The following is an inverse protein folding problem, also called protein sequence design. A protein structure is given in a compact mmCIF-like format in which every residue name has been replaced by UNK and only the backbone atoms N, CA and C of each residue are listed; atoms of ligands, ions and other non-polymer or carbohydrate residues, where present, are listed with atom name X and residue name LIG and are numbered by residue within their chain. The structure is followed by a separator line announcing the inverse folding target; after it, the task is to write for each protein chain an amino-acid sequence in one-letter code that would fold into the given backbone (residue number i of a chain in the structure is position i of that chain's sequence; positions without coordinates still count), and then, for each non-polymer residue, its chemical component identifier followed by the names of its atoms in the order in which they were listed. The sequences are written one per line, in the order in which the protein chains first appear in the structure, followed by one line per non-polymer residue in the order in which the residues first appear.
data_IF_417320857011
#
_entry.id   IF_417320857011
#
_cell.length_a   1.000
_cell.length_b   1.000
_cell.length_c   1.000
_cell.angle_alpha   90.00
_cell.angle_beta   90.00
_cell.angle_gamma   90.00
#
_symmetry.space_group_name_H-M   'P 1'
#
loop_
_entity.id
_entity.type
_entity.pdbx_description
1 polymer ?
#
# COMPACT_ATOMS: atom_id res chain seq x y z
N UNK A 1 4.27 -24.87 30.93
CA UNK A 1 4.91 -23.55 31.26
C UNK A 1 3.77 -22.55 32.29
N UNK A 2 4.03 -22.33 33.44
CA UNK A 2 3.08 -22.16 34.98
C UNK A 2 2.64 -20.56 34.35
N UNK A 3 1.15 -20.51 34.11
CA UNK A 3 0.73 -19.00 34.17
C UNK A 3 1.36 -18.13 35.16
N UNK A 4 1.47 -16.62 34.36
CA UNK A 4 2.38 -15.43 35.35
C UNK A 4 0.89 -15.38 35.92
N UNK A 5 1.51 -15.27 37.52
CA UNK A 5 0.34 -14.74 38.45
C UNK A 5 0.14 -13.00 38.49
N UNK A 6 -0.58 -12.82 38.02
CA UNK A 6 -1.22 -11.25 37.96
C UNK A 6 -1.97 -10.65 39.27
N UNK A 7 -2.20 -11.62 40.17
CA UNK A 7 -2.98 -10.96 41.15
C UNK A 7 -1.90 -10.09 42.26
N UNK A 8 -0.99 -9.85 42.06
CA UNK A 8 -0.18 -8.83 43.01
C UNK A 8 -0.28 -7.55 41.92
N UNK A 9 -0.30 -7.63 40.37
CA UNK A 9 -0.10 -6.34 39.49
C UNK A 9 -0.96 -5.18 39.82
N UNK A 10 -0.41 -4.40 40.92
CA UNK A 10 -0.84 -2.90 41.36
C UNK A 10 -1.10 -2.17 39.99
N UNK A 11 -2.11 -1.80 39.55
CA UNK A 11 -2.39 -0.82 38.59
C UNK A 11 -2.76 0.44 39.45
N UNK A 12 -1.66 1.51 38.77
CA UNK A 12 -1.75 3.21 39.73
C UNK A 12 -2.93 3.68 38.63
N UNK A 13 -4.35 3.88 38.34
CA UNK A 13 -5.07 4.81 38.24
C UNK A 13 -4.51 6.20 38.18
N UNK A 14 -3.90 6.96 37.25
CA UNK A 14 -4.02 8.44 37.06
C UNK A 14 -5.90 9.13 37.23
N UNK A 15 -6.54 9.38 37.33
CA UNK A 15 -7.57 10.30 37.48
C UNK A 15 -7.55 11.50 36.81
N UNK A 16 -6.41 12.36 36.47
CA UNK A 16 -6.76 13.62 35.44
C UNK A 16 -5.45 13.07 34.20
N UNK A 17 -5.83 13.87 33.26
CA UNK A 17 -5.27 13.57 32.46
C UNK A 17 -4.46 14.93 32.56
N UNK A 18 -3.03 14.38 32.20
CA UNK A 18 -1.71 15.36 32.80
C UNK A 18 -1.28 16.10 31.40
N UNK A 19 -1.57 15.46 29.97
CA UNK A 19 -1.25 15.68 29.19
C UNK A 19 -2.19 15.78 28.06
N UNK A 20 -2.06 16.85 27.35
CA UNK A 20 -3.44 17.06 26.34
C UNK A 20 -2.26 17.34 24.89
N UNK A 21 -2.70 16.60 23.80
CA UNK A 21 -2.23 16.69 22.48
C UNK A 21 -3.33 17.33 21.81
N UNK A 22 -2.90 18.20 20.45
CA UNK A 22 -3.89 18.83 19.53
C UNK A 22 -4.45 17.74 18.90
N UNK A 23 -4.18 17.00 18.19
CA UNK A 23 -4.42 16.02 17.60
C UNK A 23 -5.52 15.30 18.06
N UNK A 24 -5.91 15.85 19.33
CA UNK A 24 -7.33 14.65 20.54
C UNK A 24 -8.43 15.97 19.98
N UNK A 25 -8.59 17.03 19.23
CA UNK A 25 -9.61 17.69 18.80
C UNK A 25 -10.27 17.05 17.43
N UNK A 26 -9.15 16.91 16.50
CA UNK A 26 -9.83 15.94 14.62
C UNK A 26 -10.78 14.86 15.30
N UNK A 27 -11.91 14.73 14.67
CA UNK A 27 -12.96 13.77 14.42
C UNK A 27 -12.51 12.54 13.15
N UNK A 28 -13.20 12.21 12.89
CA UNK A 28 -13.44 10.90 11.76
C UNK A 28 -13.61 11.67 10.65
N UNK A 29 -13.57 11.23 9.35
CA UNK A 29 -13.95 11.61 8.19
C UNK A 29 -13.42 13.11 7.86
N UNK A 30 -12.95 13.71 8.92
CA UNK A 30 -12.29 15.29 8.21
C UNK A 30 -10.49 15.13 8.30
N UNK A 31 -10.36 16.32 7.33
CA UNK A 31 -8.63 16.04 7.99
C UNK A 31 -8.19 16.55 8.93
N UNK A 32 -7.40 15.82 9.57
CA UNK A 32 -5.93 14.74 9.02
C UNK A 32 -6.46 13.52 9.12
N UNK A 33 -7.87 12.72 9.21
CA UNK A 33 -8.22 11.49 9.18
C UNK A 33 -7.57 10.58 10.47
N UNK A 34 -7.09 11.30 11.53
CA UNK A 34 -6.31 10.47 12.00
C UNK A 34 -7.25 9.55 12.98
N UNK A 35 -8.57 9.74 13.28
CA UNK A 35 -9.58 8.72 13.75
C UNK A 35 -10.08 8.29 12.70
N UNK A 36 -9.55 7.94 11.65
CA UNK A 36 -10.43 7.03 10.31
C UNK A 36 -10.82 8.33 9.00
N UNK A 37 -10.97 7.06 8.43
CA UNK A 37 -11.09 7.81 6.62
C UNK A 37 -12.76 8.47 6.67
N UNK A 38 -14.02 7.82 7.41
CA UNK A 38 -15.02 8.54 7.63
C UNK A 38 -16.01 8.12 8.56
N UNK A 39 -16.69 9.33 9.01
CA UNK A 39 -17.06 9.86 9.99
C UNK A 39 -18.07 8.61 10.22
N UNK A 40 -18.91 7.74 9.23
CA UNK A 40 -19.70 7.01 9.57
C UNK A 40 -19.34 5.76 9.09
N UNK A 41 -18.26 5.35 9.62
CA UNK A 41 -17.65 3.93 9.12
C UNK A 41 -18.27 2.69 9.69
N UNK A 42 -19.11 2.92 11.03
CA UNK A 42 -19.61 2.11 11.60
C UNK A 42 -20.78 1.47 10.49
N UNK A 43 -21.33 2.26 10.17
CA UNK A 43 -23.17 1.69 8.92
C UNK A 43 -22.04 1.10 7.52
N UNK A 44 -21.23 1.63 7.05
CA UNK A 44 -20.25 0.89 5.84
C UNK A 44 -18.54 0.25 5.99
N UNK A 45 -19.24 -0.76 6.00
CA UNK A 45 -17.42 -1.91 6.03
C UNK A 45 -16.44 -0.92 5.60
N UNK A 46 -16.03 -1.58 6.80
CA UNK A 46 -14.64 -0.95 7.03
C UNK A 46 -13.49 -1.53 6.49
N UNK A 47 -13.36 -2.67 6.50
CA UNK A 47 -12.05 -3.65 5.96
C UNK A 47 -12.33 -4.31 4.37
N UNK A 48 -11.74 -4.62 4.05
CA UNK A 48 -11.75 -5.44 2.76
C UNK A 48 -10.91 -6.46 2.56
N UNK A 49 -11.19 -7.97 3.18
CA UNK A 49 -10.24 -9.04 2.55
C UNK A 49 -10.22 -9.38 1.25
N UNK A 50 -8.77 -9.36 1.09
CA UNK A 50 -8.46 -9.98 -0.27
C UNK A 50 -7.91 -11.41 0.06
N UNK A 51 -8.01 -12.25 -1.36
CA UNK A 51 -7.53 -13.78 -1.70
C UNK A 51 -5.84 -13.35 -2.21
N UNK A 52 -5.15 -13.86 -1.59
CA UNK A 52 -3.47 -14.14 -1.86
C UNK A 52 -3.76 -14.95 -3.00
N UNK A 53 -3.38 -15.07 -4.52
CA UNK A 53 -3.18 -16.11 -5.14
C UNK A 53 -1.43 -16.16 -5.42
N UNK A 54 -0.77 -16.98 -5.28
CA UNK A 54 0.52 -17.35 -5.56
C UNK A 54 0.97 -18.68 -5.67
N UNK A 55 0.12 -19.57 -6.34
CA UNK A 55 0.65 -20.43 -6.88
C UNK A 55 1.28 -20.02 -8.22
N UNK A 56 2.29 -21.18 -8.45
CA UNK A 56 3.59 -21.32 -9.14
C UNK A 56 3.01 -21.25 -10.72
N UNK A 57 1.69 -21.98 -10.89
CA UNK A 57 1.56 -21.92 -12.24
C UNK A 57 0.08 -21.46 -12.22
N UNK A 58 -0.14 -20.30 -13.53
CA UNK A 58 -1.15 -19.78 -14.28
C UNK A 58 -2.08 -20.62 -13.82
N UNK A 59 -2.49 -21.71 -14.42
CA UNK A 59 -3.46 -22.34 -14.81
C UNK A 59 -4.37 -22.84 -13.24
N UNK A 60 -3.01 -23.24 -12.33
CA UNK A 60 -3.83 -23.35 -10.70
C UNK A 60 -4.19 -22.21 -10.82
N UNK A 61 -3.48 -21.11 -10.34
CA UNK A 61 -3.77 -19.66 -9.95
C UNK A 61 -5.39 -19.28 -10.44
N UNK A 62 -5.71 -19.26 -11.77
CA UNK A 62 -7.20 -19.30 -12.54
C UNK A 62 -7.51 -20.10 -12.14
N UNK A 63 -7.56 -21.27 -11.64
CA UNK A 63 -8.68 -22.12 -11.44
C UNK A 63 -8.96 -21.99 -9.82
N UNK A 64 -7.97 -21.72 -8.63
CA UNK A 64 -8.48 -21.36 -7.39
C UNK A 64 -9.04 -20.33 -7.04
N UNK A 65 -8.97 -18.95 -8.18
CA UNK A 65 -10.05 -17.70 -8.35
C UNK A 65 -11.11 -17.96 -8.52
N UNK A 66 -11.33 -18.84 -9.52
CA UNK A 66 -12.76 -19.30 -9.95
C UNK A 66 -13.33 -20.38 -8.67
N UNK A 67 -12.35 -21.20 -8.02
CA UNK A 67 -13.21 -21.71 -6.92
C UNK A 67 -13.40 -20.82 -5.80
N UNK A 68 -12.59 -19.83 -5.60
CA UNK A 68 -12.86 -18.65 -4.48
C UNK A 68 -13.78 -17.40 -4.95
N UNK A 69 -15.02 -17.59 -5.56
CA UNK A 69 -15.98 -16.59 -5.43
C UNK A 69 -16.24 -16.09 -4.80
N UNK A 70 -16.55 -16.06 -3.64
CA UNK A 70 -16.36 -15.29 -2.80
C UNK A 70 -15.88 -14.28 -2.21
N UNK A 71 -14.26 -14.33 -3.05
CA UNK A 71 -13.74 -13.09 -2.81
C UNK A 71 -13.62 -11.72 -3.93
N UNK A 72 -14.54 -10.78 -3.78
CA UNK A 72 -13.98 -9.75 -4.92
C UNK A 72 -13.10 -8.94 -4.63
N UNK A 73 -12.03 -8.57 -3.96
CA UNK A 73 -10.88 -8.33 -3.85
C UNK A 73 -9.52 -9.60 -4.23
N UNK A 74 -8.85 -9.03 -4.89
CA UNK A 74 -7.88 -10.57 -5.13
C UNK A 74 -6.50 -9.98 -5.25
N UNK A 75 -5.39 -10.59 -4.38
CA UNK A 75 -4.02 -9.89 -4.62
C UNK A 75 -3.34 -11.35 -5.84
N UNK A 76 -2.57 -10.69 -6.60
CA UNK A 76 -1.97 -11.72 -7.81
C UNK A 76 -0.14 -11.76 -7.14
N UNK A 77 0.36 -12.07 -6.65
CA UNK A 77 2.11 -12.07 -6.67
C UNK A 77 2.69 -12.97 -7.74
N UNK A 78 2.90 -11.91 -8.74
CA UNK A 78 4.02 -12.16 -9.48
C UNK A 78 4.79 -11.87 -9.67
N UNK A 79 5.58 -13.33 -10.66
CA UNK A 79 6.91 -13.39 -10.69
C UNK A 79 7.50 -13.46 -12.06
N UNK A 80 8.49 -12.84 -12.30
CA UNK A 80 8.78 -12.62 -13.86
C UNK A 80 10.33 -13.43 -13.76
N UNK A 81 11.03 -13.98 -13.27
CA UNK A 81 12.45 -14.65 -12.92
C UNK A 81 11.94 -16.14 -12.75
N UNK A 82 12.54 -16.65 -13.23
CA UNK A 82 12.30 -17.77 -12.71
C UNK A 82 13.44 -18.64 -11.59
N UNK A 83 14.07 -17.69 -11.28
CA UNK A 83 15.47 -17.89 -10.16
C UNK A 83 14.41 -17.88 -9.10
N UNK A 84 13.11 -16.84 -8.77
CA UNK A 84 12.43 -16.53 -7.43
C UNK A 84 11.35 -17.90 -7.40
N UNK A 85 11.71 -18.54 -6.15
CA UNK A 85 10.59 -19.82 -6.29
C UNK A 85 9.75 -19.37 -5.21
N UNK A 86 8.78 -18.52 -5.83
CA UNK A 86 7.39 -17.47 -5.00
C UNK A 86 6.64 -16.47 -5.73
N UNK A 87 5.23 -16.52 -5.93
CA UNK A 87 4.52 -16.41 -6.53
C UNK A 87 4.10 -17.10 -8.09
N UNK A 88 2.98 -16.24 -8.38
CA UNK A 88 2.79 -16.87 -9.80
C UNK A 88 3.43 -16.87 -10.94
N UNK A 89 4.50 -17.81 -12.01
CA UNK A 89 5.37 -17.62 -12.64
C UNK A 89 4.62 -17.18 -13.96
N UNK A 90 4.76 -15.63 -14.64
CA UNK A 90 4.76 -15.52 -16.02
C UNK A 90 5.50 -14.84 -16.56
N UNK A 91 5.69 -15.78 -18.09
CA UNK A 91 7.23 -15.08 -18.64
C UNK A 91 7.14 -14.72 -20.11
N UNK A 92 5.56 -14.74 -20.08
CA UNK A 92 4.87 -14.24 -21.47
C UNK A 92 3.55 -13.77 -21.12
N UNK A 93 2.85 -12.79 -22.36
CA UNK A 93 1.54 -12.37 -22.51
C UNK A 93 0.41 -13.57 -22.45
N UNK A 94 1.12 -14.59 -22.73
CA UNK A 94 0.10 -16.09 -22.97
C UNK A 94 0.29 -16.56 -21.72
N UNK A 95 1.00 -16.60 -20.83
CA UNK A 95 0.99 -17.07 -19.02
C UNK A 95 0.08 -16.49 -18.77
N UNK A 96 0.19 -14.84 -18.71
CA UNK A 96 -0.81 -14.23 -18.50
C UNK A 96 -2.52 -14.07 -18.95
N UNK A 97 -2.58 -14.37 -20.06
CA UNK A 97 -4.05 -14.86 -20.42
C UNK A 97 -4.22 -16.10 -20.26
N UNK A 98 -3.49 -16.90 -19.73
CA UNK A 98 -4.26 -18.61 -19.44
C UNK A 98 -4.18 -17.82 -17.57
N UNK A 99 -3.61 -17.45 -17.00
CA UNK A 99 -4.01 -16.66 -15.66
C UNK A 99 -5.11 -15.68 -15.25
N UNK A 100 -5.59 -15.07 -16.76
CA UNK A 100 -7.11 -14.08 -16.49
C UNK A 100 -8.03 -14.64 -17.26
N UNK A 101 -7.85 -15.96 -18.27
CA UNK A 101 -8.77 -16.86 -18.65
C UNK A 101 -10.13 -16.52 -18.51
N UNK A 102 -11.44 -16.57 -18.61
CA UNK A 102 -12.64 -16.76 -18.45
C UNK A 102 -12.68 -16.15 -16.79
N UNK A 103 -11.57 -14.98 -16.24
CA UNK A 103 -12.14 -14.29 -15.12
C UNK A 103 -13.28 -13.15 -15.47
N UNK A 104 -13.81 -12.57 -14.43
CA UNK A 104 -15.02 -11.69 -14.97
C UNK A 104 -14.04 -10.32 -14.19
N UNK A 105 -13.46 -9.85 -14.73
CA UNK A 105 -12.27 -8.62 -14.67
C UNK A 105 -13.18 -7.46 -14.31
N UNK A 106 -13.64 -7.22 -14.64
CA UNK A 106 -14.61 -6.19 -14.51
C UNK A 106 -15.42 -5.96 -13.17
N UNK A 107 -15.35 -6.95 -12.85
CA UNK A 107 -15.95 -7.48 -11.39
C UNK A 107 -15.26 -7.73 -10.24
N UNK A 108 -13.80 -7.57 -10.23
CA UNK A 108 -13.17 -8.03 -9.80
C UNK A 108 -12.36 -6.77 -9.46
N UNK A 109 -11.93 -6.74 -8.54
CA UNK A 109 -10.78 -5.84 -8.13
C UNK A 109 -9.05 -6.75 -7.68
N UNK A 110 -8.51 -6.32 -8.60
CA UNK A 110 -7.18 -6.81 -8.85
C UNK A 110 -5.70 -5.91 -8.23
N UNK A 111 -5.23 -6.60 -7.19
CA UNK A 111 -4.18 -5.79 -6.64
C UNK A 111 -2.73 -6.39 -7.39
N UNK A 112 -2.26 -6.31 -8.11
CA UNK A 112 -0.91 -6.82 -8.61
C UNK A 112 0.15 -6.25 -7.93
N UNK A 113 1.47 -7.62 -7.31
CA UNK A 113 2.03 -7.51 -6.17
C UNK A 113 3.18 -8.19 -6.84
N UNK A 114 4.75 -8.05 -6.91
CA UNK A 114 5.57 -8.39 -7.43
C UNK A 114 6.91 -8.26 -7.08
N UNK A 115 7.83 -9.23 -6.86
CA UNK A 115 9.63 -8.72 -6.01
C UNK A 115 10.03 -8.39 -7.26
N UNK A 116 9.84 -8.22 -8.79
CA UNK A 116 10.19 -7.91 -10.08
C UNK A 116 9.71 -6.49 -10.70
N UNK A 117 10.32 -5.93 -11.84
CA UNK A 117 9.63 -4.72 -12.02
C UNK A 117 8.34 -4.78 -11.84
N UNK A 118 7.56 -4.03 -11.67
CA UNK A 118 6.33 -4.17 -11.29
C UNK A 118 5.73 -3.50 -12.54
N UNK A 119 6.37 -2.21 -13.57
CA UNK A 119 6.13 -1.60 -14.99
C UNK A 119 5.90 -3.12 -15.38
N UNK A 120 6.65 -3.89 -15.78
CA UNK A 120 6.36 -4.99 -16.95
C UNK A 120 5.32 -5.74 -16.42
N UNK A 121 5.19 -6.42 -14.69
CA UNK A 121 3.62 -6.65 -14.33
C UNK A 121 2.35 -6.11 -15.14
N UNK A 122 2.65 -5.08 -14.95
CA UNK A 122 1.47 -4.24 -14.96
C UNK A 122 1.13 -3.72 -16.32
N UNK A 123 2.33 -4.18 -17.25
CA UNK A 123 1.91 -3.83 -18.77
C UNK A 123 1.56 -5.36 -19.35
N UNK A 124 2.09 -6.41 -18.98
CA UNK A 124 1.68 -7.60 -19.28
C UNK A 124 0.11 -7.97 -19.15
N UNK A 125 -0.21 -7.35 -17.58
CA UNK A 125 -1.68 -7.63 -17.69
C UNK A 125 -2.65 -6.99 -18.00
N UNK A 126 -2.25 -5.55 -18.18
CA UNK A 126 -3.25 -4.39 -19.37
C UNK A 126 -3.13 -5.28 -21.00
N UNK A 127 -1.81 -5.63 -21.33
CA UNK A 127 -2.05 -6.08 -22.79
C UNK A 127 -2.87 -7.55 -23.05
N UNK A 128 -2.56 -8.37 -21.81
CA UNK A 128 -3.45 -9.35 -21.59
C UNK A 128 -4.78 -9.23 -21.83
N UNK A 129 -5.30 -8.31 -21.09
CA UNK A 129 -6.77 -7.67 -20.74
C UNK A 129 -6.70 -6.96 -21.84
N UNK A 130 -6.27 -6.83 -22.93
CA UNK A 130 -7.13 -6.01 -24.01
C UNK A 130 -6.79 -7.37 -25.10
N UNK A 131 -6.19 -7.97 -25.33
CA UNK A 131 -6.26 -9.90 -26.26
C UNK A 131 -7.69 -10.28 -25.49
N UNK A 132 -7.79 -10.30 -24.32
CA UNK A 132 -8.57 -11.02 -23.83
C UNK A 132 -10.19 -9.93 -23.68
N UNK A 133 -10.13 -9.22 -24.75
CA UNK A 133 -11.38 -8.25 -25.03
C UNK A 133 -11.94 -6.81 -24.18
N UNK A 134 -11.16 -6.77 -23.00
CA UNK A 134 -11.53 -5.92 -21.79
C UNK A 134 -11.03 -4.81 -22.21
N UNK A 135 -11.84 -3.82 -22.26
CA UNK A 135 -11.50 -1.76 -21.96
C UNK A 135 -10.70 -1.42 -20.94
N UNK A 136 -9.29 -1.06 -20.54
CA UNK A 136 -8.86 -0.55 -19.33
C UNK A 136 -9.62 0.30 -18.78
N UNK A 137 -10.77 1.04 -19.43
CA UNK A 137 -11.79 1.73 -18.29
C UNK A 137 -12.85 0.78 -17.40
N UNK A 138 -12.68 -0.84 -18.00
CA UNK A 138 -13.30 -1.20 -16.93
C UNK A 138 -12.71 -1.71 -15.97
N UNK A 139 -11.02 -1.97 -15.97
CA UNK A 139 -10.16 -2.55 -15.37
C UNK A 139 -10.11 -1.92 -13.79
N UNK A 140 -10.29 -2.82 -12.48
CA UNK A 140 -10.26 -2.32 -11.16
C UNK A 140 -9.09 -2.46 -11.16
N UNK A 141 -7.86 -1.58 -10.41
CA UNK A 141 -6.45 -1.95 -10.27
C UNK A 141 -5.88 -1.48 -9.61
N UNK A 142 -5.25 -2.19 -8.16
CA UNK A 142 -4.59 -1.95 -8.04
C UNK A 142 -2.69 -2.16 -7.88
N UNK A 143 -1.77 -1.60 -7.67
CA UNK A 143 -0.31 -1.78 -8.07
C UNK A 143 -0.07 -1.82 -6.20
N UNK A 144 0.60 -2.75 -5.81
CA UNK A 144 1.58 -2.31 -4.94
C UNK A 144 3.06 -2.64 -5.51
N UNK A 145 3.74 -1.40 -4.57
CA UNK A 145 5.14 -0.92 -5.20
C UNK A 145 5.77 -1.64 -3.82
N UNK A 146 7.02 -1.92 -3.82
CA UNK A 146 7.87 -1.82 -2.73
C UNK A 146 9.38 -1.61 -3.09
N UNK A 147 9.94 -0.45 -2.66
CA UNK A 147 11.30 -0.03 -2.76
C UNK A 147 12.22 -1.22 -3.05
N UNK A 148 12.47 -1.90 -1.77
CA UNK A 148 12.90 -3.24 -1.89
C UNK A 148 13.66 -3.94 -2.99
N UNK A 149 12.21 -3.73 -3.92
CA UNK A 149 12.86 -4.91 -5.35
C UNK A 149 13.63 -4.23 -6.36
N UNK A 150 13.37 -2.68 -5.90
CA UNK A 150 14.97 -2.17 -7.19
C UNK A 150 16.13 -2.63 -6.46
N UNK A 151 16.53 -2.99 -5.23
CA UNK A 151 17.88 -2.99 -4.94
C UNK A 151 18.38 -4.50 -5.55
N UNK A 152 16.83 -5.52 -5.71
CA UNK A 152 17.38 -6.90 -6.44
C UNK A 152 17.75 -7.02 -7.72
N UNK A 153 17.47 -5.78 -9.11
CA UNK A 153 17.92 -5.61 -9.38
C UNK A 153 19.36 -4.81 -10.77
N UNK A 154 19.91 -4.39 -9.44
CA UNK A 154 20.73 -3.36 -9.26
C UNK A 154 20.72 -2.01 -9.90
N UNK A 155 19.59 -1.64 -10.10
CA UNK A 155 18.85 -0.29 -10.82
C UNK A 155 17.85 -0.07 -10.30
N UNK A 156 18.05 1.33 -9.81
CA UNK A 156 16.85 1.99 -9.40
C UNK A 156 16.31 3.29 -10.38
N UNK A 157 14.96 3.05 -10.64
CA UNK A 157 14.01 3.47 -11.38
C UNK A 157 13.59 4.32 -10.68
N UNK A 158 14.03 5.85 -10.54
CA UNK A 158 13.12 6.51 -9.41
C UNK A 158 11.77 7.34 -9.95
N UNK A 159 11.33 7.31 -11.32
CA UNK A 159 10.35 7.55 -11.86
C UNK A 159 9.37 6.72 -11.92
N UNK A 160 9.12 5.27 -11.23
CA UNK A 160 8.75 4.60 -11.64
C UNK A 160 6.88 4.89 -10.67
N UNK A 161 6.85 5.24 -9.42
CA UNK A 161 5.78 5.83 -8.71
C UNK A 161 5.13 7.15 -9.85
N UNK A 162 5.82 8.09 -10.06
CA UNK A 162 5.33 8.78 -10.99
C UNK A 162 4.52 8.27 -12.52
N UNK A 163 5.58 7.19 -12.86
CA UNK A 163 4.82 6.60 -14.40
C UNK A 163 3.86 5.69 -14.17
N UNK A 164 3.44 5.48 -12.98
CA UNK A 164 2.48 4.71 -12.74
C UNK A 164 1.31 5.92 -12.58
N UNK A 165 1.53 6.57 -11.83
CA UNK A 165 0.27 7.66 -11.14
C UNK A 165 -0.47 8.25 -12.72
N UNK A 166 0.71 8.46 -13.60
CA UNK A 166 0.58 9.87 -14.39
C UNK A 166 -0.27 8.68 -15.38
N UNK A 167 -0.26 7.51 -16.09
CA UNK A 167 -0.62 6.61 -16.67
C UNK A 167 -2.13 6.44 -16.53
N UNK A 168 -2.07 6.01 -15.18
CA UNK A 168 -3.50 5.74 -14.54
C UNK A 168 -4.24 6.47 -14.20
N UNK A 169 -4.23 7.93 -14.08
CA UNK A 169 -5.12 9.31 -14.07
C UNK A 169 -5.43 9.26 -15.77
N UNK A 170 -4.39 9.15 -16.36
CA UNK A 170 -5.03 9.40 -17.54
C UNK A 170 -5.95 7.92 -18.72
N UNK A 171 -5.04 6.86 -18.37
CA UNK A 171 -6.43 5.57 -19.39
C UNK A 171 -6.60 4.53 -18.35
N UNK A 172 -6.51 4.43 -16.84
CA UNK A 172 -6.95 3.75 -16.05
C UNK A 172 -8.50 4.29 -14.87
N UNK A 173 -9.05 4.90 -15.48
CA UNK A 173 -10.35 5.41 -14.65
C UNK A 173 -10.87 5.10 -13.21
N UNK A 174 -10.63 3.66 -13.09
CA UNK A 174 -11.28 2.77 -12.25
C UNK A 174 -9.82 2.54 -11.23
N UNK A 175 -8.64 2.83 -11.58
CA UNK A 175 -7.48 2.24 -11.13
C UNK A 175 -7.71 3.07 -9.55
N UNK A 176 -7.90 2.28 -8.82
CA UNK A 176 -8.13 2.34 -7.16
C UNK A 176 -6.64 2.79 -6.66
N UNK A 177 -5.77 2.09 -6.49
CA UNK A 177 -4.31 2.66 -5.28
C UNK A 177 -3.32 2.01 -6.05
N UNK A 178 -2.21 2.91 -5.69
CA UNK A 178 -0.47 2.61 -5.97
C UNK A 178 -0.17 2.57 -3.93
N UNK A 179 -0.12 1.00 -3.83
CA UNK A 179 0.33 1.00 -2.42
C UNK A 179 2.24 1.22 -2.40
N UNK A 180 2.29 1.82 -1.44
CA UNK A 180 3.53 1.93 -1.64
C UNK A 180 4.15 1.75 -0.22
N UNK A 181 5.00 0.49 -0.50
CA UNK A 181 5.84 -0.04 1.34
C UNK A 181 7.51 0.29 1.07
N UNK A 182 7.92 1.61 1.87
CA UNK A 182 8.98 2.32 2.03
C UNK A 182 9.61 1.32 2.98
N UNK A 183 10.35 -0.01 3.17
CA UNK A 183 11.40 -0.76 3.84
C UNK A 183 12.12 -0.74 3.25
N UNK A 184 13.56 0.20 4.06
CA UNK A 184 15.20 -0.18 3.10
C UNK A 184 16.05 -1.49 3.84
N UNK A 185 16.57 -1.89 3.42
CA UNK A 185 17.26 -3.35 3.72
C UNK A 185 18.36 -3.15 4.63
N UNK A 186 18.65 -1.84 5.04
CA UNK A 186 20.32 -1.92 4.88
C UNK A 186 20.38 -1.08 6.59
N UNK A 187 19.09 -0.27 6.93
CA UNK A 187 18.43 0.41 7.72
C UNK A 187 17.71 -0.46 9.30
N UNK A 188 18.21 -0.37 10.83
CA UNK A 188 17.18 -0.44 11.67
C UNK A 188 16.05 0.01 11.19
N UNK A 189 14.85 -1.10 10.82
CA UNK A 189 13.84 -0.83 10.70
C UNK A 189 13.05 -0.55 11.63
N UNK A 190 13.23 1.13 11.98
CA UNK A 190 11.88 1.67 12.92
C UNK A 190 11.03 1.67 12.20
N UNK A 191 9.79 2.03 13.06
CA UNK A 191 8.22 2.59 12.68
C UNK A 191 8.52 4.03 12.26
N UNK A 192 9.68 5.16 12.58
CA UNK A 192 9.46 6.10 12.43
C UNK A 192 10.27 6.41 11.12
N UNK A 193 11.26 5.56 10.58
CA UNK A 193 12.10 5.80 9.37
C UNK A 193 11.15 5.16 8.49
N UNK A 194 10.27 3.80 8.79
CA UNK A 194 9.01 3.60 7.43
C UNK A 194 8.51 4.56 7.57
N UNK A 195 7.64 5.87 8.14
CA UNK A 195 6.61 6.54 7.73
C UNK A 195 7.39 7.84 7.10
N UNK A 196 9.03 7.52 7.56
CA UNK A 196 9.94 9.33 7.36
C UNK A 196 9.89 8.92 5.69
N UNK A 197 10.45 7.92 5.17
CA UNK A 197 10.80 7.16 3.70
C UNK A 197 9.67 7.08 3.36
N UNK A 198 8.26 6.78 3.74
CA UNK A 198 7.17 6.62 2.75
C UNK A 198 6.80 8.06 2.37
N UNK A 199 6.96 9.16 3.52
CA UNK A 199 6.28 10.28 3.22
C UNK A 199 7.30 10.89 1.93
N UNK A 200 9.07 10.66 2.36
CA UNK A 200 9.61 11.39 1.72
C UNK A 200 9.44 11.18 -0.03
N UNK A 201 9.55 9.25 -0.22
CA UNK A 201 9.59 8.82 -1.42
C UNK A 201 8.34 9.25 -2.28
N UNK A 202 7.00 9.79 -1.60
CA UNK A 202 5.78 10.18 -1.97
C UNK A 202 5.97 11.46 -2.29
N UNK A 203 6.76 12.43 -1.43
CA UNK A 203 6.46 13.64 -1.65
C UNK A 203 6.92 13.69 -2.87
N UNK A 204 8.59 13.69 -3.47
CA UNK A 204 8.94 13.61 -4.26
C UNK A 204 8.37 13.16 -5.70
N UNK A 205 7.89 12.30 -5.03
CA UNK A 205 7.09 11.86 -6.98
C UNK A 205 5.80 12.35 -7.09
N UNK A 206 5.47 13.16 -6.11
CA UNK A 206 3.84 13.91 -6.17
C UNK A 206 4.52 15.31 -6.72
N UNK A 207 6.00 15.99 -6.32
CA UNK A 207 6.20 17.21 -6.77
C UNK A 207 6.47 16.99 -8.48
N UNK A 208 7.29 15.39 -8.90
CA UNK A 208 7.78 15.31 -10.14
C UNK A 208 6.21 14.98 -11.33
N UNK A 209 5.17 14.36 -10.81
CA UNK A 209 4.14 15.05 -11.26
C UNK A 209 3.39 16.07 -11.40
N UNK A 210 3.46 16.76 -10.37
CA UNK A 210 3.08 18.41 -10.24
C UNK A 210 4.05 19.23 -11.44
N UNK A 211 5.45 18.91 -11.13
CA UNK A 211 5.84 19.43 -12.65
C UNK A 211 5.58 19.08 -14.07
N UNK A 212 5.04 18.05 -14.19
CA UNK A 212 4.98 17.82 -15.27
C UNK A 212 2.96 17.76 -15.81
N UNK A 213 2.54 18.61 -14.61
CA UNK A 213 1.02 19.38 -15.08
C UNK A 213 0.25 18.60 -14.78
N UNK A 214 0.51 17.14 -13.72
CA UNK A 214 -0.48 16.29 -12.98
C UNK A 214 -1.14 16.81 -12.03
N UNK A 215 -2.64 17.22 -12.12
CA UNK A 215 -3.27 18.17 -10.57
C UNK A 215 -2.74 16.60 -9.38
N UNK A 216 -2.38 17.60 -8.40
CA UNK A 216 -1.93 16.85 -7.26
C UNK A 216 -3.53 16.21 -6.83
N UNK A 217 -3.96 16.70 -6.22
CA UNK A 217 -5.31 16.10 -6.35
C UNK A 217 -5.82 15.06 -7.32
N UNK A 218 -5.75 14.69 -8.54
CA UNK A 218 -5.77 13.39 -9.52
C UNK A 218 -4.93 12.35 -9.24
N UNK A 219 -3.60 12.63 -8.26
CA UNK A 219 -2.78 11.59 -7.90
C UNK A 219 -2.76 11.03 -6.23
N UNK A 220 -2.65 12.15 -5.44
CA UNK A 220 -2.91 12.09 -4.17
C UNK A 220 -3.41 10.81 -3.17
N UNK A 221 -4.60 11.20 -4.11
CA UNK A 221 -5.97 10.14 -3.77
C UNK A 221 -5.72 8.69 -4.24
N UNK A 222 -5.06 8.30 -5.47
CA UNK A 222 -4.80 7.27 -5.60
C UNK A 222 -3.25 6.64 -4.84
N UNK A 223 -2.78 7.64 -3.82
CA UNK A 223 -1.65 6.44 -3.16
C UNK A 223 -2.22 5.74 -1.99
N UNK A 224 -2.15 4.70 -1.28
CA UNK A 224 -2.02 4.34 -0.61
C UNK A 224 -0.58 3.86 0.48
N UNK A 225 -0.71 3.44 1.60
CA UNK A 225 0.51 3.02 2.20
C UNK A 225 0.17 1.77 2.47
N UNK A 226 1.42 0.67 1.99
CA UNK A 226 1.06 -0.51 2.38
C UNK A 226 1.96 -1.19 3.71
N UNK A 227 1.08 -1.57 4.71
CA UNK A 227 1.90 -1.43 5.70
C UNK A 227 2.31 -2.76 6.78
N UNK A 228 3.42 -2.60 7.29
CA UNK A 228 3.36 -3.61 7.73
C UNK A 228 3.35 -3.49 9.38
N UNK A 229 2.42 -4.69 9.93
CA UNK A 229 1.97 -4.75 11.04
C UNK A 229 2.66 -5.59 11.86
N UNK A 230 3.25 -5.50 13.28
CA UNK A 230 4.15 -6.10 13.71
C UNK A 230 2.88 -6.57 14.98
N UNK A 231 4.14 -7.53 15.94
CA UNK A 231 3.37 -8.24 16.82
C UNK A 231 2.61 -7.35 18.14
N UNK A 232 3.47 -5.51 17.99
CA UNK A 232 2.35 -4.92 18.82
C UNK A 232 1.45 -3.92 18.79
N UNK A 233 0.51 -4.52 19.25
CA UNK A 233 -0.71 -4.23 19.14
C UNK A 233 -1.03 -2.72 19.23
N UNK A 234 -0.66 -1.41 20.26
CA UNK A 234 -1.09 -0.64 20.40
C UNK A 234 -0.24 0.99 19.86
N UNK A 235 1.43 -0.26 19.71
CA UNK A 235 2.00 0.78 18.78
C UNK A 235 1.98 0.60 17.55
N UNK A 236 1.23 -0.17 16.51
CA UNK A 236 0.35 -0.34 15.30
C UNK A 236 -0.54 0.79 14.94
N UNK A 237 -1.51 0.59 16.27
CA UNK A 237 -2.61 1.63 15.94
C UNK A 237 -1.95 2.77 16.26
N UNK A 238 -1.13 3.49 17.02
CA UNK A 238 -0.46 4.95 17.01
C UNK A 238 -0.16 5.19 15.80
N UNK A 239 0.75 4.14 15.45
CA UNK A 239 1.59 4.95 14.00
C UNK A 239 0.42 4.90 12.46
N UNK A 240 -0.40 3.88 12.90
CA UNK A 240 -1.30 4.08 11.39
C UNK A 240 -2.19 5.75 11.77
N UNK A 241 -2.82 6.11 13.05
CA UNK A 241 -2.66 7.55 13.03
C UNK A 241 -1.62 8.29 12.80
N UNK A 242 -0.55 8.34 13.19
CA UNK A 242 0.47 9.23 12.68
C UNK A 242 0.60 9.16 11.54
N UNK A 243 0.20 7.82 11.05
CA UNK A 243 0.44 8.01 9.21
C UNK A 243 -0.21 9.09 8.90
N UNK A 244 -1.60 8.57 8.83
CA UNK A 244 -2.60 9.39 8.59
C UNK A 244 -2.82 11.18 9.12
N UNK A 245 -2.20 11.35 10.10
CA UNK A 245 -1.94 12.66 10.61
C UNK A 245 -0.11 13.34 9.26
N UNK A 246 0.18 12.89 9.50
CA UNK A 246 1.53 13.21 8.93
C UNK A 246 1.27 13.30 7.81
N UNK A 247 0.48 12.09 6.57
CA UNK A 247 0.25 12.32 5.19
C UNK A 247 -0.47 13.95 4.70
N UNK A 248 -1.64 14.27 5.57
CA UNK A 248 -2.65 15.14 5.71
C UNK A 248 -1.55 16.47 5.75
N UNK A 249 -0.65 16.46 7.00
CA UNK A 249 0.83 17.47 7.05
C UNK A 249 1.54 17.59 5.77
N UNK A 250 2.13 16.22 5.04
CA UNK A 250 2.82 16.36 3.42
C UNK A 250 2.11 16.99 2.56
N UNK A 251 1.02 16.64 2.41
CA UNK A 251 -0.34 17.17 1.42
C UNK A 251 -0.35 18.48 1.33
N UNK A 252 -0.40 18.96 2.51
CA UNK A 252 -0.94 20.33 2.87
C UNK A 252 0.17 21.40 2.09
N UNK A 253 1.79 20.76 2.12
CA UNK A 253 2.82 21.33 1.66
C UNK A 253 2.39 21.63 -0.31
N UNK A 254 1.61 20.74 -0.84
CA UNK A 254 1.05 20.60 -1.73
C UNK A 254 0.08 21.86 -2.27
N UNK A 255 -0.14 21.90 -1.98
CA UNK A 255 -1.30 23.11 -1.66
C UNK A 255 -2.37 22.39 -2.89
N UNK A 256 -3.26 20.96 -2.34
CA UNK A 256 -3.98 20.91 -2.59
C UNK A 256 -5.79 21.65 -2.48
N UNK A 257 -6.65 21.55 -3.61
CA UNK A 257 -7.76 22.03 -3.29
C UNK A 257 -8.92 20.78 -2.82
N UNK A 258 -8.90 19.89 -3.16
CA UNK A 258 -9.99 19.00 -2.60
C UNK A 258 -9.40 18.11 -1.16
N UNK A 259 -10.45 18.26 -0.48
CA UNK A 259 -10.27 17.63 1.00
C UNK A 259 -10.11 16.02 1.12
N UNK A 260 -10.27 15.02 -0.20
CA UNK A 260 -10.00 13.86 -0.17
C UNK A 260 -8.43 13.29 -0.27
N UNK A 261 -7.76 14.17 -0.93
CA UNK A 261 -6.38 14.22 -1.02
C UNK A 261 -5.30 14.15 0.29
N UNK A 262 -6.00 14.89 1.21
CA UNK A 262 -5.64 14.58 2.64
C UNK A 262 -5.87 13.20 3.38
N UNK A 263 -6.75 12.56 2.63
CA UNK A 263 -6.85 10.88 2.99
C UNK A 263 -6.69 10.28 2.62
N UNK A 264 -5.28 9.51 3.56
CA UNK A 264 -4.61 8.00 3.23
C UNK A 264 -5.14 6.87 3.60
N UNK A 265 -4.83 6.53 2.32
CA UNK A 265 -5.19 4.50 2.89
C UNK A 265 -4.51 4.02 3.17
N UNK A 266 -4.58 3.02 4.23
CA UNK A 266 -3.90 1.68 4.98
C UNK A 266 -3.81 0.50 4.52
N UNK A 267 -3.34 -0.20 3.51
CA UNK A 267 -3.47 -1.74 3.34
C UNK A 267 -2.45 -2.21 3.92
N UNK A 268 -2.53 -3.57 4.08
CA UNK A 268 -1.42 -4.42 4.35
C UNK A 268 -1.49 -5.77 3.29
N UNK A 269 0.07 -6.29 2.31
CA UNK A 269 -0.13 -7.06 1.33
C UNK A 269 0.45 -8.03 2.61
N UNK A 270 0.73 -8.18 3.84
CA UNK A 270 1.02 -9.24 4.63
C UNK A 270 -0.14 -10.32 5.07
N UNK A 271 0.28 -11.66 4.98
CA UNK A 271 -0.77 -12.66 5.01
C UNK A 271 -0.68 -13.23 6.47
N UNK A 272 -1.94 -12.32 7.05
CA UNK A 272 -2.33 -12.18 8.43
C UNK A 272 -2.83 -13.81 8.76
N UNK A 273 -2.12 -14.80 9.36
CA UNK A 273 -2.68 -16.03 10.09
C UNK A 273 -2.69 -15.69 11.53
N UNK A 274 -2.40 -14.75 11.79
CA UNK A 274 -2.73 -13.95 12.87
C UNK A 274 -3.37 -13.51 13.72
N UNK A 275 -4.41 -13.90 14.41
CA UNK A 275 -5.77 -13.05 14.76
C UNK A 275 -5.11 -11.80 15.33
N UNK A 276 -4.14 -11.89 16.02
CA UNK A 276 -3.94 -9.94 16.62
C UNK A 276 -3.59 -9.27 15.67
N UNK A 277 -2.73 -9.61 14.64
CA UNK A 277 -2.48 -8.46 13.61
C UNK A 277 -3.42 -7.69 12.94
N UNK A 278 -4.68 -8.80 12.93
CA UNK A 278 -5.72 -8.49 12.11
C UNK A 278 -6.62 -7.73 12.59
N UNK A 279 -6.95 -7.92 14.71
CA UNK A 279 -7.54 -6.68 15.31
C UNK A 279 -6.57 -5.79 15.32
N UNK A 280 -5.45 -5.65 15.54
CA UNK A 280 -4.69 -4.33 15.02
C UNK A 280 -4.93 -3.05 13.84
N UNK A 281 -4.72 -4.33 12.49
CA UNK A 281 -5.65 -3.59 11.41
C UNK A 281 -6.84 -2.92 11.64
N UNK A 282 -7.91 -3.66 11.82
CA UNK A 282 -8.72 -3.47 12.47
C UNK A 282 -9.20 -1.97 13.39
N UNK A 283 -8.71 -2.08 14.17
CA UNK A 283 -8.34 -0.85 15.28
C UNK A 283 -8.02 0.42 14.62
N UNK A 284 -6.79 0.06 14.14
CA UNK A 284 -6.29 1.53 13.85
C UNK A 284 -6.62 1.96 12.11
N UNK A 285 -7.30 1.25 11.95
CA UNK A 285 -8.69 1.81 10.35
C UNK A 285 -8.09 1.49 9.18
N UNK A 286 -7.05 0.04 8.98
CA UNK A 286 -7.03 -0.05 7.71
C UNK A 286 -8.10 -0.63 6.72
N UNK A 287 -7.80 -0.09 5.69
CA UNK A 287 -8.78 -0.51 4.38
C UNK A 287 -8.75 -1.72 3.83
N UNK A 288 -7.74 -2.36 4.04
CA UNK A 288 -7.74 -3.47 3.11
C UNK A 288 -6.39 -4.68 3.58
N UNK A 289 -6.92 -5.84 4.04
CA UNK A 289 -5.65 -6.91 4.44
C UNK A 289 -5.77 -8.34 3.80
N UNK A 290 -4.96 -8.86 4.30
CA UNK A 290 -4.88 -10.23 3.61
C UNK A 290 -5.47 -11.06 4.99
N UNK A 291 -6.22 -12.30 4.86
CA UNK A 291 -7.04 -12.99 5.97
C UNK A 291 -7.35 -14.17 5.59
N UNK A 292 -7.99 -15.00 6.61
CA UNK A 292 -8.70 -15.83 6.69
C UNK A 292 -10.46 -15.07 6.32
N UNK A 293 -10.91 -15.63 5.07
CA UNK A 293 -12.57 -14.86 5.52
C UNK A 293 -13.95 -15.72 6.65
N UNK A 294 -12.85 -16.49 7.63
CA UNK A 294 -13.49 -17.00 8.56
C UNK A 294 -13.23 -16.40 9.89
N UNK A 295 -11.78 -15.83 9.67
CA UNK A 295 -11.15 -15.00 11.08
C UNK A 295 -12.25 -13.67 10.99
N UNK A 296 -12.09 -13.17 9.80
CA UNK A 296 -12.97 -11.84 9.72
C UNK A 296 -14.14 -11.65 9.97
N UNK A 297 -14.84 -12.67 10.01
CA UNK A 297 -16.24 -12.44 10.12
C UNK A 297 -16.55 -12.93 11.53
N UNK A 298 -15.43 -13.37 12.14
CA UNK A 298 -15.84 -13.69 13.83
C UNK A 298 -15.50 -11.76 14.40
N UNK A 299 -14.64 -11.58 13.58
CA UNK A 299 -14.49 -9.65 14.35
C UNK A 299 -16.06 -8.68 13.97
N UNK A 300 -16.28 -9.00 12.54
CA UNK A 300 -17.27 -8.07 12.10
C UNK A 300 -18.31 -8.50 12.95
N UNK A 301 -18.97 -10.04 12.60
CA UNK A 301 -20.46 -10.44 13.91
C UNK A 301 -20.32 -10.53 15.17
N UNK A 302 -19.26 -11.10 15.83
CA UNK A 302 -19.05 -11.46 17.03
C UNK A 302 -18.44 -10.36 18.23
N UNK A 303 -17.86 -9.89 17.79
CA UNK A 303 -16.64 -8.84 18.05
C UNK A 303 -17.56 -7.47 18.93
N UNK A 304 -18.05 -7.08 17.79
CA UNK A 304 -18.61 -5.94 17.15
C UNK A 304 -17.75 -4.52 17.06
N UNK A 305 -16.08 -4.98 17.21
CA UNK A 305 -15.20 -3.83 16.95
C UNK A 305 -15.33 -2.68 16.12
N UNK A 306 -16.21 -3.33 14.87
CA UNK A 306 -16.36 -2.23 13.80
C UNK A 306 -17.72 -1.65 14.68
N UNK A 307 -18.00 -1.51 15.61
CA UNK A 307 -19.21 -0.43 15.42
C UNK A 307 -18.81 0.43 16.28
N UNK A 308 -17.23 0.88 16.78
CA UNK A 308 -17.00 2.32 17.38
C UNK A 308 -15.80 2.65 16.31
N UNK A 309 -16.06 4.55 15.85
CA UNK A 309 -14.64 4.54 15.32
C UNK A 309 -13.93 5.00 16.18
N UNK A 310 -12.31 4.68 16.14
CA UNK A 310 -11.21 4.72 16.47
C UNK A 310 -11.69 5.01 18.04
N UNK A 311 -11.52 3.59 18.88
CA UNK A 311 -12.31 3.31 20.14
C UNK A 311 -11.01 3.45 21.44
N UNK A 312 -9.67 3.70 20.62
CA UNK A 312 -8.74 4.24 21.33
C UNK A 312 -8.71 5.78 21.75
N UNK A 313 -9.27 6.48 20.95
CA UNK A 313 -8.99 7.99 21.09
C UNK A 313 -9.27 8.69 22.52
N UNK A 314 -8.79 9.30 22.95
CA UNK A 314 -8.25 10.07 24.49
C UNK A 314 -7.77 9.07 25.26
N UNK A 315 -7.07 8.11 24.95
CA UNK A 315 -6.49 7.10 25.74
C UNK A 315 -4.50 7.81 25.67
N UNK A 316 -4.45 8.13 26.89
CA UNK A 316 -3.67 8.73 27.46
C UNK A 316 -2.01 8.03 26.57
N UNK A 317 -2.05 7.19 26.52
CA UNK A 317 -0.88 6.24 26.00
C UNK A 317 -0.69 6.46 24.50
N UNK A 318 -2.70 5.56 23.83
CA UNK A 318 -2.12 5.83 22.26
C UNK A 318 -1.88 7.12 22.02
N UNK A 319 -2.58 8.37 22.54
CA UNK A 319 -2.24 9.68 22.26
C UNK A 319 -0.89 10.31 22.00
N UNK A 320 -0.47 9.86 23.22
CA UNK A 320 1.55 10.45 23.68
C UNK A 320 2.01 9.24 22.69
N UNK A 321 1.92 8.11 21.78
CA UNK A 321 2.74 7.28 21.55
C UNK A 321 2.49 7.57 20.12
N UNK A 322 1.53 8.22 19.73
CA UNK A 322 0.91 8.99 18.64
C UNK A 322 1.86 9.87 17.93
N UNK A 323 1.68 11.39 19.04
CA UNK A 323 2.30 12.42 18.75
C UNK A 323 3.88 11.92 18.88
N UNK A 324 4.44 10.91 19.65
CA UNK A 324 6.17 11.04 19.65
C UNK A 324 5.91 10.30 18.37
N UNK A 325 5.93 9.25 17.74
CA UNK A 325 6.17 8.66 15.93
C UNK A 325 5.73 9.68 15.55
N UNK A 326 4.91 10.91 15.23
CA UNK A 326 4.67 11.49 14.48
C UNK A 326 5.64 12.75 14.77
N UNK A 327 6.26 13.32 15.78
CA UNK A 327 7.24 13.96 15.84
C UNK A 327 8.78 13.33 15.13
N UNK A 328 9.04 12.10 15.69
CA UNK A 328 10.28 11.77 15.12
C UNK A 328 9.90 11.64 13.81
N UNK A 329 9.17 10.78 13.27
CA UNK A 329 9.13 10.64 11.84
C UNK A 329 8.92 12.45 10.80
N UNK A 330 8.44 13.00 11.37
CA UNK A 330 8.59 14.26 10.77
C UNK A 330 9.87 14.81 10.84
N UNK A 331 10.70 15.11 11.42
CA UNK A 331 12.29 15.27 12.19
C UNK A 331 12.61 14.65 11.03
N UNK A 332 12.64 13.27 10.86
CA UNK A 332 13.42 12.36 9.84
C UNK A 332 12.90 13.01 8.14
N UNK A 333 11.63 13.10 8.28
CA UNK A 333 11.52 13.87 6.53
C UNK A 333 12.01 15.25 6.21
N UNK A 334 11.85 15.90 7.58
CA UNK A 334 12.93 17.33 7.07
C UNK A 334 14.33 16.96 6.79
N UNK A 335 14.98 16.15 7.83
CA UNK A 335 16.47 15.48 7.62
C UNK A 335 16.22 14.97 5.88
N UNK A 336 15.42 14.25 5.53
CA UNK A 336 15.64 13.62 4.28
C UNK A 336 15.97 14.80 2.89
N UNK A 337 14.52 15.47 3.18
CA UNK A 337 14.40 16.58 2.30
C UNK A 337 15.70 17.75 2.11
N UNK A 338 15.85 17.94 3.31
CA UNK A 338 17.46 18.92 3.26
C UNK A 338 19.12 17.96 2.35
N UNK A 339 18.89 16.97 2.42
CA UNK A 339 19.92 16.36 1.98
C UNK A 339 19.60 16.08 0.43
N UNK A 340 18.49 16.31 -0.33
CA UNK A 340 18.39 16.63 -1.33
C UNK A 340 17.27 15.25 -1.36
N UNK A 341 16.13 14.72 -0.81
CA UNK A 341 15.22 14.05 -0.78
C UNK A 341 15.19 12.41 -1.19
N UNK A 342 14.34 11.59 -1.30
CA UNK A 342 14.85 10.44 -0.92
C UNK A 342 15.41 9.45 -2.21
N UNK A 343 15.40 10.37 -3.33
CA UNK A 343 16.28 9.92 -4.25
C UNK A 343 18.02 9.73 -4.06
N UNK A 344 18.56 10.98 -3.59
CA UNK A 344 19.61 11.29 -3.32
C UNK A 344 19.97 10.56 -1.64
N UNK A 345 18.93 10.23 -1.01
CA UNK A 345 19.83 9.08 0.03
C UNK A 345 19.71 7.61 -0.55
N UNK A 346 18.88 7.17 -1.50
CA UNK A 346 19.03 6.19 -2.16
C UNK A 346 20.05 5.88 -3.07
N UNK A 347 21.18 7.03 -3.35
CA UNK A 347 21.95 6.98 -4.33
C UNK A 347 23.00 7.32 -3.87
N UNK A 348 23.32 7.58 -2.34
CA UNK A 348 24.59 7.38 -1.12
C UNK A 348 24.41 5.85 -1.33
N UNK A 349 22.89 4.88 -1.25
CA UNK A 349 23.48 3.36 -0.93
C UNK A 349 24.20 2.47 -2.07
N UNK A 350 24.66 2.85 -2.64
CA UNK A 350 25.35 2.30 -4.12
C UNK A 350 24.55 1.93 -5.11
N UNK A 351 23.22 2.40 -5.32
CA UNK A 351 22.40 2.10 -6.06
C UNK A 351 22.45 2.90 -6.92
N UNK A 352 22.96 2.06 -8.72
CA UNK A 352 22.61 3.00 -9.90
C UNK A 352 21.51 3.01 -9.63
N UNK A 353 21.00 5.29 -10.09
CA UNK A 353 19.73 5.63 -10.85
C UNK A 353 19.87 6.09 -11.82
N UNK A 354 18.50 5.59 -12.07
CA UNK A 354 17.93 5.42 -13.58
C UNK A 354 17.00 5.68 -14.15
N UNK A 355 16.38 7.16 -14.95
CA UNK A 355 15.43 7.29 -15.22
C UNK A 355 14.65 7.04 -16.40
N UNK A 356 13.52 6.24 -15.71
CA UNK A 356 12.24 5.45 -17.00
C UNK A 356 12.25 6.79 -17.63
N UNK A 357 12.55 6.00 -19.27
CA UNK A 357 12.17 7.14 -20.17
C UNK A 357 10.93 7.36 -20.42
N UNK A 358 11.15 8.56 -21.01
CA UNK A 358 9.38 9.31 -21.43
C UNK A 358 8.54 8.00 -22.25
N UNK A 359 7.90 8.09 -22.17
CA UNK A 359 7.06 6.80 -22.89
C UNK A 359 7.12 5.53 -23.33
N UNK A 360 8.45 5.11 -22.16
CA UNK A 360 8.39 3.60 -22.10
C UNK A 360 7.10 2.64 -21.40
N UNK A 361 6.74 2.85 -20.55
CA UNK A 361 5.38 2.34 -19.98
C UNK A 361 4.64 2.10 -21.42
N UNK A 362 4.39 2.94 -22.27
CA UNK A 362 3.67 2.55 -23.37
C UNK A 362 4.32 1.47 -24.26
N UNK A 363 5.53 1.69 -24.11
CA UNK A 363 6.12 0.50 -25.47
C UNK A 363 6.63 -0.66 -24.50
N UNK A 364 6.63 -0.67 -23.26
CA UNK A 364 6.23 -1.91 -22.55
C UNK A 364 4.81 -2.77 -23.29
N UNK A 365 3.87 -2.31 -22.84
CA UNK A 365 2.36 -3.00 -23.40
C UNK A 365 2.27 -3.00 -24.77
N UNK A 366 3.11 -2.27 -25.69
CA UNK A 366 3.00 -2.45 -26.88
C UNK A 366 3.82 -3.57 -27.07
N UNK A 367 5.12 -3.07 -26.62
CA UNK A 367 6.09 -4.84 -26.90
C UNK A 367 5.09 -6.07 -26.49
N UNK A 368 4.81 -6.11 -25.04
CA UNK A 368 4.02 -6.93 -24.35
C UNK A 368 3.30 -7.43 -25.48
N UNK A 369 2.06 -6.70 -26.31
CA UNK A 369 1.32 -7.12 -26.73
C UNK A 369 1.75 -7.92 -28.43
N UNK A 370 2.82 -7.48 -28.35
CA UNK A 370 3.52 -7.73 -29.60
C UNK A 370 4.52 -9.21 -28.89
N UNK A 371 4.36 -10.05 -28.19
CA UNK A 371 4.78 -11.22 -27.56
C UNK A 371 6.21 -11.19 -27.58
N UNK A 372 6.97 -9.76 -26.88
CA UNK A 372 7.62 -9.39 -26.26
C UNK A 372 8.52 -10.56 -25.27
N UNK A 373 9.37 -11.10 -25.20
CA UNK A 373 9.65 -11.75 -24.18
C UNK A 373 10.17 -10.68 -23.10
N UNK A 374 10.21 -11.55 -21.50
CA UNK A 374 10.88 -10.83 -20.54
C UNK A 374 12.16 -10.01 -20.25
N UNK A 375 13.04 -10.22 -20.97
CA UNK A 375 14.41 -9.74 -21.66
C UNK A 375 14.79 -8.90 -22.29
N UNK A 376 13.40 -8.96 -23.21
CA UNK A 376 13.35 -7.51 -24.27
C UNK A 376 12.44 -6.31 -23.66
N UNK A 377 11.14 -6.64 -22.79
CA UNK A 377 10.66 -5.99 -21.86
C UNK A 377 11.99 -5.60 -21.09
N UNK A 378 12.45 -5.89 -20.17
CA UNK A 378 13.60 -5.29 -19.52
C UNK A 378 14.45 -4.29 -20.19
N UNK A 379 14.66 -4.58 -21.46
CA UNK A 379 15.62 -3.16 -22.20
C UNK A 379 14.68 -2.36 -22.37
N UNK A 380 13.26 -1.94 -22.18
CA UNK A 380 12.41 -1.36 -22.41
C UNK A 380 12.43 -0.01 -20.96
N UNK A 381 12.93 -0.76 -19.86
CA UNK A 381 12.99 -0.31 -18.65
C UNK A 381 14.22 0.08 -18.06
N UNK A 382 15.14 -1.07 -18.58
CA UNK A 382 16.51 -0.75 -18.41
C UNK A 382 17.33 -0.42 -19.35
#
# INVERSE_FOLDING_TARGET
MKRKDFSDLSIQAQHEKISYFEHEDFIAGVPPYTRGLNATTVLKKQLTIQLLVNFSSPVKSNTFIKENTDYKSIILEINTLPTINSGIYISSIEDMKLLLNELPLHKLSITLSTKNSILIVLGLFIAASKQLGFKEETLNLSVNYNYKNALINSNFYFNTIETILTYSTKNLPKFKTLSISAIQPNLKSSIENELAFFLAETYENLNNCILHGVLVDAVASKISFNYNISGDHLLEISKMRAARLLWAKMIHLLKPKQQYSFALQIHSTENFSNYHKVFSAILGGAQRIISNKNTFLIFENETHITKTIDPWAGSTFIEKTTEEISIKAWTLFEKILSKGGFSQITAQENLKIEKVKDNSFQLIIEAAKNNATIEELNSIVF
#
